data_IF_620007611222
#
_entry.id   IF_620007611222
#
_cell.length_a   1.000
_cell.length_b   1.000
_cell.length_c   1.000
_cell.angle_alpha   90.00
_cell.angle_beta   90.00
_cell.angle_gamma   90.00
#
_symmetry.space_group_name_H-M   'P 1'
#
loop_
_entity.id
_entity.type
_entity.pdbx_description
1 polymer ?
#
# COMPACT_ATOMS: atom_id res chain seq x y z
N UNK A 1 33.48 -52.36 -10.35
CA UNK A 1 31.94 -52.17 -9.80
C UNK A 1 31.86 -50.76 -9.00
N UNK A 2 32.72 -50.03 -8.76
CA UNK A 2 32.66 -49.25 -8.08
C UNK A 2 32.71 -47.72 -8.39
N UNK A 3 33.33 -47.59 -9.83
CA UNK A 3 32.57 -46.15 -10.69
C UNK A 3 31.61 -45.21 -10.46
N UNK A 4 29.91 -46.31 -10.54
CA UNK A 4 29.25 -45.60 -10.17
C UNK A 4 28.00 -45.50 -9.00
N UNK A 5 29.00 -46.14 -8.45
CA UNK A 5 28.37 -46.24 -6.61
C UNK A 5 28.12 -44.60 -6.30
N UNK A 6 29.21 -43.85 -6.19
CA UNK A 6 29.32 -42.30 -5.67
C UNK A 6 28.30 -41.91 -5.91
N UNK A 7 27.90 -41.69 -7.48
CA UNK A 7 27.26 -41.23 -8.49
C UNK A 7 25.50 -41.32 -7.77
N UNK A 8 25.33 -42.56 -7.44
CA UNK A 8 23.98 -42.40 -6.67
C UNK A 8 23.76 -41.80 -5.35
N UNK A 9 24.42 -41.71 -3.92
CA UNK A 9 24.74 -41.49 -3.19
C UNK A 9 24.67 -39.67 -2.83
N UNK A 10 24.62 -39.18 -3.99
CA UNK A 10 24.46 -37.67 -4.13
C UNK A 10 22.98 -37.36 -4.34
N UNK A 11 22.17 -38.06 -4.97
CA UNK A 11 20.79 -37.94 -5.59
C UNK A 11 20.00 -37.45 -4.80
N UNK A 12 19.93 -37.74 -3.77
CA UNK A 12 18.64 -37.59 -2.66
C UNK A 12 19.04 -36.24 -2.13
N UNK A 13 20.32 -35.58 -2.17
CA UNK A 13 20.53 -34.20 -1.26
C UNK A 13 19.25 -33.09 -2.45
N UNK A 14 19.17 -33.53 -3.50
CA UNK A 14 17.95 -32.18 -4.41
C UNK A 14 16.44 -32.84 -3.90
N UNK A 15 15.94 -32.75 -2.89
CA UNK A 15 14.37 -33.24 -2.45
C UNK A 15 14.17 -31.79 -1.77
N UNK A 16 14.63 -31.61 -0.99
CA UNK A 16 14.28 -30.31 0.10
C UNK A 16 14.16 -28.96 0.50
N UNK A 17 13.74 -28.47 -1.24
CA UNK A 17 13.52 -27.19 -1.57
C UNK A 17 11.77 -27.10 -1.46
N UNK A 18 11.24 -27.60 -0.35
CA UNK A 18 9.89 -27.34 -0.12
C UNK A 18 9.59 -25.84 -0.04
N UNK A 19 9.73 -25.25 -0.91
CA UNK A 19 9.00 -23.63 -0.69
C UNK A 19 7.71 -23.90 0.30
N UNK A 20 8.11 -22.96 1.59
CA UNK A 20 7.17 -22.18 2.13
C UNK A 20 6.22 -21.36 1.33
N UNK A 21 5.12 -22.21 0.97
CA UNK A 21 4.24 -21.10 -0.08
C UNK A 21 3.96 -20.37 1.38
N UNK A 22 3.98 -19.63 1.86
CA UNK A 22 3.33 -18.22 2.99
C UNK A 22 2.24 -18.33 1.90
N UNK A 23 1.04 -18.76 2.18
CA UNK A 23 -0.69 -18.46 2.07
C UNK A 23 -0.63 -16.66 1.89
N UNK A 24 -0.08 -16.17 1.37
CA UNK A 24 -0.38 -14.70 1.63
C UNK A 24 -2.09 -15.03 1.33
N UNK A 25 -3.08 -14.69 2.61
CA UNK A 25 -4.40 -14.64 2.36
C UNK A 25 -4.31 -13.22 1.39
N UNK A 26 -5.12 -13.16 0.32
CA UNK A 26 -5.51 -12.43 -0.51
C UNK A 26 -6.10 -11.36 0.76
N UNK A 27 -5.46 -10.21 0.53
CA UNK A 27 -5.80 -8.68 1.49
C UNK A 27 -7.12 -8.37 0.65
N UNK A 28 -7.97 -7.82 1.50
CA UNK A 28 -9.55 -8.10 1.92
C UNK A 28 -10.04 -6.30 1.76
N UNK A 29 -10.62 -5.69 1.05
CA UNK A 29 -10.47 -3.98 0.78
C UNK A 29 -11.95 -3.99 1.28
N UNK A 30 -12.01 -2.65 2.29
CA UNK A 30 -13.14 -2.09 2.44
C UNK A 30 -13.55 -0.60 1.44
N UNK A 31 -14.13 0.14 1.61
CA UNK A 31 -14.16 1.89 1.70
C UNK A 31 -13.57 2.75 2.56
N UNK A 32 -13.28 4.12 2.51
CA UNK A 32 -12.78 5.17 3.42
C UNK A 32 -14.25 5.61 3.35
N UNK A 33 -13.98 6.30 4.92
CA UNK A 33 -15.24 7.44 5.77
C UNK A 33 -15.19 8.55 4.77
N UNK A 34 -14.06 9.13 4.06
CA UNK A 34 -14.22 10.12 3.52
C UNK A 34 -14.54 10.28 2.43
N UNK A 35 -14.67 8.99 1.32
CA UNK A 35 -14.27 8.99 0.02
C UNK A 35 -14.86 7.60 -0.13
N UNK A 36 -15.87 7.08 -0.62
CA UNK A 36 -16.44 5.67 -0.91
C UNK A 36 -15.44 4.76 -2.25
N UNK A 37 -14.93 5.54 -3.02
CA UNK A 37 -14.44 5.28 -4.37
C UNK A 37 -12.55 4.84 -3.91
N UNK A 38 -12.58 5.21 -3.19
CA UNK A 38 -11.32 5.16 -2.09
C UNK A 38 -11.32 3.64 -1.43
N UNK A 39 -10.25 2.33 -1.92
CA UNK A 39 -10.50 1.38 -1.34
C UNK A 39 -9.61 1.14 -0.09
N UNK A 40 -9.69 0.65 0.92
CA UNK A 40 -8.98 0.86 2.40
C UNK A 40 -8.63 -0.71 2.66
N UNK A 41 -7.44 -1.21 2.94
CA UNK A 41 -7.39 -2.24 3.54
C UNK A 41 -8.21 -2.98 5.06
N UNK A 42 -9.01 -3.64 4.76
CA UNK A 42 -10.23 -3.93 5.45
C UNK A 42 -9.86 -4.28 7.38
N UNK A 43 -8.40 -4.81 6.91
CA UNK A 43 -7.68 -4.44 8.74
C UNK A 43 -7.19 -3.27 9.07
N UNK A 44 -7.07 -2.61 8.25
CA UNK A 44 -6.61 -1.36 8.51
C UNK A 44 -7.69 -0.69 9.19
N UNK A 45 -7.37 -0.10 10.72
CA UNK A 45 -7.93 1.07 12.02
C UNK A 45 -8.04 2.34 11.52
N UNK A 46 -9.63 2.94 11.29
CA UNK A 46 -9.55 4.07 11.23
C UNK A 46 -9.57 4.71 12.45
N UNK A 47 -8.25 5.56 12.68
CA UNK A 47 -7.96 6.69 14.38
C UNK A 47 -8.21 7.58 14.29
N UNK A 48 -8.40 8.90 12.94
CA UNK A 48 -8.50 10.02 13.11
C UNK A 48 -9.44 10.68 11.92
N UNK A 49 -10.54 11.38 11.84
CA UNK A 49 -10.49 12.34 10.52
C UNK A 49 -10.12 13.65 10.99
N UNK A 50 -9.71 13.89 9.92
CA UNK A 50 -9.47 15.48 9.70
C UNK A 50 -10.51 16.08 9.17
N UNK A 51 -11.49 17.20 9.40
CA UNK A 51 -12.79 17.68 8.92
C UNK A 51 -12.12 19.37 8.56
N UNK A 52 -11.06 19.53 9.26
CA UNK A 52 -10.83 21.49 9.50
C UNK A 52 -8.94 21.01 9.46
N UNK A 53 -8.63 21.94 8.53
CA UNK A 53 -6.97 21.55 8.26
C UNK A 53 -6.51 22.81 8.16
N UNK A 54 -5.11 23.30 8.65
CA UNK A 54 -4.50 24.93 8.88
C UNK A 54 -4.18 24.59 7.49
N UNK A 55 -3.38 23.30 6.53
CA UNK A 55 -3.40 23.39 5.28
C UNK A 55 -4.59 23.87 3.90
N UNK A 56 -4.57 25.44 3.45
CA UNK A 56 -5.85 25.74 2.86
C UNK A 56 -5.67 24.65 1.43
N UNK A 57 -5.11 23.49 0.80
CA UNK A 57 -5.04 22.88 0.05
C UNK A 57 -5.65 21.19 0.27
N UNK A 58 -5.88 21.04 1.50
CA UNK A 58 -6.95 19.67 2.38
C UNK A 58 -8.26 20.18 2.30
N UNK A 59 -9.23 19.45 1.84
CA UNK A 59 -10.58 19.68 2.12
C UNK A 59 -11.18 18.49 3.07
N UNK A 60 -10.51 17.12 3.25
CA UNK A 60 -10.73 16.32 4.41
C UNK A 60 -9.68 15.51 4.31
N UNK A 61 -9.55 14.74 5.62
CA UNK A 61 -8.90 13.52 5.71
C UNK A 61 -8.95 12.35 6.64
N UNK A 62 -8.52 11.52 6.50
CA UNK A 62 -8.58 10.25 7.68
C UNK A 62 -7.21 9.45 7.63
N UNK A 63 -6.86 9.39 8.75
CA UNK A 63 -5.84 8.48 9.24
C UNK A 63 -5.93 7.04 9.59
N UNK A 64 -5.49 6.11 8.83
CA UNK A 64 -5.37 4.54 9.43
C UNK A 64 -4.20 4.27 10.16
N UNK A 65 -4.64 3.23 11.00
CA UNK A 65 -3.30 2.12 11.47
C UNK A 65 -3.27 0.60 10.78
N UNK A 66 -2.74 0.42 10.24
CA UNK A 66 -2.15 -1.24 9.24
C UNK A 66 -0.96 -1.04 9.76
N UNK A 67 -0.28 -2.31 10.43
CA UNK A 67 0.14 -2.98 10.74
C UNK A 67 1.41 -3.25 9.24
N UNK A 68 2.18 -2.85 9.21
CA UNK A 68 3.70 -3.39 8.92
C UNK A 68 3.63 -2.36 7.52
N UNK A 69 2.69 -1.53 7.37
CA UNK A 69 2.71 -0.70 6.09
C UNK A 69 4.17 0.44 6.34
N UNK A 70 4.57 0.94 5.34
CA UNK A 70 5.24 1.52 5.18
C UNK A 70 6.79 0.94 5.83
N UNK A 71 6.78 -0.21 5.97
CA UNK A 71 8.65 -0.65 6.96
C UNK A 71 8.80 0.37 7.89
N UNK A 72 9.87 -0.02 8.38
CA UNK A 72 10.92 0.68 9.39
C UNK A 72 11.36 1.90 8.70
N UNK A 73 10.71 3.11 9.31
CA UNK A 73 10.35 4.00 9.37
C UNK A 73 10.05 4.95 8.11
N UNK A 74 9.21 3.91 7.69
CA UNK A 74 7.91 5.05 6.62
C UNK A 74 8.43 4.68 4.91
N UNK A 75 9.38 4.05 4.52
CA UNK A 75 10.61 4.49 3.58
C UNK A 75 10.20 3.37 2.25
N UNK A 76 9.32 2.11 2.70
CA UNK A 76 8.62 1.47 2.11
C UNK A 76 7.59 1.91 1.29
N UNK A 77 7.13 1.62 -0.15
CA UNK A 77 6.45 1.62 -0.80
C UNK A 77 5.16 0.92 -0.78
N UNK A 78 4.22 1.06 -0.45
CA UNK A 78 3.35 -0.31 -0.30
C UNK A 78 2.19 -0.83 -1.78
N UNK A 79 3.01 -0.83 -2.83
CA UNK A 79 2.77 -1.72 -4.20
C UNK A 79 1.57 -2.48 -3.87
N UNK A 80 1.47 -3.36 -3.54
CA UNK A 80 0.31 -3.90 -3.11
C UNK A 80 -1.42 -2.69 -2.93
N UNK A 81 -1.02 -1.67 -1.94
CA UNK A 81 -1.90 -0.96 -2.10
C UNK A 81 -2.30 -0.13 -3.30
N UNK A 82 -1.13 0.89 -3.47
CA UNK A 82 -1.30 0.76 -4.87
C UNK A 82 -1.54 0.55 -6.19
N UNK A 83 -1.74 -0.87 -6.51
CA UNK A 83 -2.24 -1.05 -7.41
C UNK A 83 -3.50 -1.75 -7.48
N UNK A 84 -4.11 -1.65 -6.11
CA UNK A 84 -5.14 -1.60 -5.71
C UNK A 84 -6.10 -0.28 -6.44
N UNK A 85 -5.46 0.89 -5.67
CA UNK A 85 -6.16 2.56 -6.31
C UNK A 85 -5.87 2.36 -7.87
N UNK A 86 -5.06 2.22 -8.36
CA UNK A 86 -4.75 2.03 -10.24
C UNK A 86 -5.87 1.08 -10.79
N UNK A 87 -6.12 -0.27 -9.90
CA UNK A 87 -7.13 -0.93 -10.65
C UNK A 87 -8.84 -0.54 -10.08
N UNK A 88 -8.94 -0.07 -9.28
CA UNK A 88 -10.23 0.95 -8.79
C UNK A 88 -10.48 2.39 -9.71
N UNK A 89 -9.19 2.13 -10.41
CA UNK A 89 -9.54 4.05 -11.49
C UNK A 89 -8.74 5.19 -11.31
N UNK A 90 -8.37 5.11 -9.93
CA UNK A 90 -6.97 5.70 -9.09
C UNK A 90 -6.02 5.79 -10.40
N UNK A 91 -5.30 7.34 -11.03
CA UNK A 91 -4.27 7.14 -11.36
C UNK A 91 -3.25 8.14 -10.70
N UNK A 92 -1.96 7.61 -10.40
CA UNK A 92 -0.91 8.48 -9.66
C UNK A 92 -0.67 9.86 -11.07
N UNK A 93 -0.36 10.73 -9.97
CA UNK A 93 0.00 11.71 -10.70
C UNK A 93 1.81 11.76 -10.10
N UNK A 94 2.71 11.07 -10.78
CA UNK A 94 4.41 11.04 -10.25
C UNK A 94 5.00 12.07 -10.16
N UNK A 95 4.81 13.03 -11.62
CA UNK A 95 5.26 14.93 -11.61
C UNK A 95 4.84 15.38 -10.37
N UNK A 96 4.25 15.03 -9.08
CA UNK A 96 3.70 15.78 -8.35
C UNK A 96 4.13 15.24 -7.10
N UNK A 97 4.81 13.65 -6.59
CA UNK A 97 5.22 13.45 -5.57
C UNK A 97 6.01 14.32 -4.64
N UNK A 98 6.02 14.10 -3.51
CA UNK A 98 6.64 15.17 -2.46
C UNK A 98 7.12 14.40 -1.49
N UNK A 99 8.11 13.93 -1.18
CA UNK A 99 8.77 12.45 -0.30
C UNK A 99 7.61 11.61 -0.24
N UNK A 100 7.39 11.54 1.12
CA UNK A 100 6.10 10.29 0.98
C UNK A 100 5.02 10.56 0.81
N UNK A 101 4.35 11.36 0.36
CA UNK A 101 3.39 12.11 -0.28
C UNK A 101 3.04 11.77 -1.60
N UNK A 102 2.26 10.99 -2.07
CA UNK A 102 1.93 10.60 -3.24
C UNK A 102 0.67 11.00 -3.79
N UNK A 103 0.41 11.62 -5.12
CA UNK A 103 -1.11 12.44 -5.32
C UNK A 103 -1.42 10.86 -6.32
N UNK A 104 -2.79 11.14 -6.03
CA UNK A 104 -3.84 10.45 -7.26
C UNK A 104 -4.79 11.20 -7.96
N UNK A 105 -5.52 10.95 -8.95
CA UNK A 105 -6.67 11.56 -9.52
C UNK A 105 -7.30 10.40 -9.90
N UNK A 106 -9.08 10.78 -9.88
CA UNK A 106 -10.33 9.97 -10.78
C UNK A 106 -10.95 10.90 -10.58
N UNK A 107 -11.94 11.28 -11.77
CA UNK A 107 -12.30 12.22 -11.96
C UNK A 107 -12.83 13.57 -11.48
N UNK A 108 -11.81 14.21 -11.76
CA UNK A 108 -10.99 15.48 -10.91
C UNK A 108 -11.75 15.68 -9.63
N UNK A 109 -11.43 14.42 -8.89
CA UNK A 109 -10.94 14.16 -7.47
C UNK A 109 -9.24 14.19 -7.15
N UNK A 110 -8.82 14.96 -6.56
CA UNK A 110 -7.21 14.23 -6.18
C UNK A 110 -7.33 14.38 -4.78
N UNK A 111 -6.24 13.21 -4.41
CA UNK A 111 -6.08 12.54 -3.01
C UNK A 111 -4.77 12.78 -3.00
N UNK A 112 -4.05 13.03 -1.92
CA UNK A 112 -3.18 12.76 -1.48
C UNK A 112 -3.19 11.39 -0.33
N UNK A 113 -1.50 10.99 -0.32
CA UNK A 113 -1.48 9.64 0.53
C UNK A 113 -0.22 9.81 0.79
N UNK A 114 -0.05 9.97 2.08
CA UNK A 114 0.93 9.98 2.97
C UNK A 114 1.40 8.43 3.57
N UNK A 115 2.36 7.99 3.95
CA UNK A 115 2.85 6.52 4.33
C UNK A 115 3.85 7.23 5.34
N UNK A 116 3.64 6.28 6.29
CA UNK A 116 4.39 6.21 7.62
C UNK A 116 4.78 5.11 8.43
N UNK A 117 5.28 4.72 8.99
CA UNK A 117 5.62 3.34 9.87
C UNK A 117 4.04 3.05 10.71
N UNK A 118 3.75 1.59 10.24
CA UNK A 118 2.17 1.13 10.57
C UNK A 118 0.89 2.33 10.25
N UNK A 119 0.98 3.25 9.62
CA UNK A 119 0.05 4.25 9.34
C UNK A 119 0.37 4.94 7.83
N UNK A 120 -1.43 5.50 7.78
CA UNK A 120 -1.49 5.73 6.67
C UNK A 120 -1.95 6.88 6.79
N UNK A 121 -2.41 8.35 5.73
CA UNK A 121 -3.21 8.99 5.91
C UNK A 121 -4.04 9.14 4.45
N UNK A 122 -4.75 9.42 4.26
CA UNK A 122 -5.98 9.99 2.89
C UNK A 122 -6.12 11.54 3.44
N UNK A 123 -5.80 12.39 2.28
CA UNK A 123 -6.48 13.62 1.93
C UNK A 123 -7.24 14.20 0.83
N UNK A 124 -8.30 14.28 0.93
CA UNK A 124 -8.83 14.50 -0.12
C UNK A 124 -8.54 16.13 -0.57
N UNK A 125 -8.49 16.55 -1.68
CA UNK A 125 -7.89 17.64 -1.95
C UNK A 125 -8.95 18.84 -2.55
N UNK A 126 -8.66 20.32 -1.88
CA UNK A 126 -9.56 21.14 -2.71
C UNK A 126 -9.15 20.95 -4.16
N UNK A 127 -10.20 21.56 -4.89
CA UNK A 127 -10.36 21.83 -6.46
C UNK A 127 -9.09 22.64 -6.84
N UNK A 128 -8.77 23.69 -6.44
CA UNK A 128 -7.51 24.90 -6.78
C UNK A 128 -6.65 24.66 -5.87
N UNK A 129 -6.35 23.08 -5.22
CA UNK A 129 -5.17 23.14 -4.70
C UNK A 129 -3.52 23.20 -5.33
N UNK A 130 -2.60 23.89 -4.33
CA UNK A 130 -1.58 24.47 -5.38
C UNK A 130 -0.34 22.80 -4.68
N UNK A 131 0.18 22.47 -5.49
CA UNK A 131 1.15 21.41 -5.07
C UNK A 131 2.11 20.75 -6.41
#
# INVERSE_FOLDING_TARGET
MYKYLLAFLLLPLMLFNSGCTSSTQEQEYGVSSINAEIPIPKNAKEIEVTTTSSNSNIKIGVKYELDNIGGEQGLYRPDHYFNKLEDAGWVELEDKRLGHVQFFEKEGTIIAIEIHEDTFSIYEMNKDAEF
#
